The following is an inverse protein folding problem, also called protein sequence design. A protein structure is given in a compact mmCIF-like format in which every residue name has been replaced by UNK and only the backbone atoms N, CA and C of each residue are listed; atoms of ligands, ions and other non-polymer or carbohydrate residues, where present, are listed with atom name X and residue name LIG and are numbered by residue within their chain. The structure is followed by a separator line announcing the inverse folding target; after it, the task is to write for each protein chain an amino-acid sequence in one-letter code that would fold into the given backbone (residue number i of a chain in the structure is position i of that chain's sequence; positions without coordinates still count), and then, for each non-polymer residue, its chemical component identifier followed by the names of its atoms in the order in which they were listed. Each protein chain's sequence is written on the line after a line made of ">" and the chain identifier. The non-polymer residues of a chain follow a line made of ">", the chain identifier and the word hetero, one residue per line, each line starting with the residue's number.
data_IF_090822580691
#
_entry.id   IF_090822580691
#
_cell.length_a   1.000
_cell.length_b   1.000
_cell.length_c   1.000
_cell.angle_alpha   90.00
_cell.angle_beta   90.00
_cell.angle_gamma   90.00
#
_symmetry.space_group_name_H-M   'P 1'
#
loop_
_entity.id
_entity.type
_entity.pdbx_description
1 polymer ?
#
# COMPACT_ATOMS: atom_id res chain seq x y z
N UNK A 1 -12.42 16.24 -21.22
CA UNK A 1 -11.48 15.30 -21.50
C UNK A 1 -12.38 14.14 -20.55
N UNK A 2 -12.69 13.00 -21.00
CA UNK A 2 -13.70 12.37 -20.27
C UNK A 2 -12.96 10.78 -20.23
N UNK A 3 -12.52 10.59 -18.34
CA UNK A 3 -11.76 9.14 -18.10
C UNK A 3 -12.70 8.12 -18.10
N UNK A 4 -12.65 7.28 -19.04
CA UNK A 4 -13.42 6.60 -19.11
C UNK A 4 -12.43 5.40 -17.90
N UNK A 5 -12.46 5.49 -17.06
CA UNK A 5 -12.05 4.53 -15.90
C UNK A 5 -12.63 3.04 -15.63
N UNK A 6 -11.46 1.72 -16.36
CA UNK A 6 -12.38 0.92 -16.22
C UNK A 6 -12.51 0.76 -14.57
N UNK A 7 -13.35 0.02 -14.40
CA UNK A 7 -14.13 -0.14 -12.78
C UNK A 7 -13.16 -1.53 -12.58
N UNK A 8 -12.20 -1.51 -12.06
CA UNK A 8 -11.50 -2.34 -11.07
C UNK A 8 -12.56 -3.06 -10.56
N UNK A 9 -13.24 -3.72 -10.12
CA UNK A 9 -14.18 -4.11 -8.93
C UNK A 9 -13.00 -4.56 -8.22
N UNK A 10 -12.68 -3.66 -6.56
CA UNK A 10 -12.05 -4.22 -5.35
C UNK A 10 -12.98 -5.16 -5.13
N UNK A 11 -13.31 -6.51 -5.53
CA UNK A 11 -14.55 -7.25 -4.92
C UNK A 11 -14.74 -7.70 -3.50
N UNK A 12 -13.79 -6.84 -2.52
CA UNK A 12 -13.49 -6.47 -1.17
C UNK A 12 -13.17 -5.17 -0.43
N UNK A 13 -14.00 -4.16 -1.10
CA UNK A 13 -14.26 -2.66 -0.88
C UNK A 13 -15.42 -2.89 0.15
N UNK A 14 -15.28 -3.67 1.18
CA UNK A 14 -16.54 -3.21 2.45
C UNK A 14 -16.45 -2.29 2.73
N UNK A 15 -18.16 -1.58 1.80
CA UNK A 15 -18.86 -0.30 1.25
C UNK A 15 -18.73 0.02 3.39
N UNK A 16 -17.50 0.79 3.92
CA UNK A 16 -17.76 1.57 5.07
C UNK A 16 -19.04 2.26 5.13
N UNK A 17 -19.40 2.24 5.71
CA UNK A 17 -21.28 3.30 5.78
C UNK A 17 -20.31 4.82 5.85
N UNK A 18 -20.74 5.75 4.59
CA UNK A 18 -20.31 6.83 4.21
C UNK A 18 -20.05 7.71 5.11
N UNK A 19 -18.90 7.24 5.92
CA UNK A 19 -18.52 8.89 6.94
C UNK A 19 -17.92 9.95 5.98
N UNK A 20 -18.78 11.12 6.54
CA UNK A 20 -18.59 12.29 5.39
C UNK A 20 -16.84 12.99 5.57
N UNK A 21 -16.01 12.54 7.00
CA UNK A 21 -14.79 12.99 7.25
C UNK A 21 -13.85 12.29 6.23
N UNK A 22 -12.67 13.22 5.58
CA UNK A 22 -12.44 12.64 4.78
C UNK A 22 -10.64 12.11 5.31
N UNK A 23 -10.56 12.64 6.40
CA UNK A 23 -9.71 11.62 7.31
C UNK A 23 -9.53 10.33 7.58
N UNK A 24 -11.14 9.96 7.85
CA UNK A 24 -11.68 8.66 8.41
C UNK A 24 -11.71 7.61 7.10
N UNK A 25 -12.14 8.06 5.32
CA UNK A 25 -11.81 7.64 4.31
C UNK A 25 -10.63 6.94 4.27
N UNK A 26 -9.63 8.46 4.29
CA UNK A 26 -8.32 8.34 3.78
C UNK A 26 -7.46 7.28 4.86
N UNK A 27 -7.92 7.10 6.08
CA UNK A 27 -7.52 6.30 7.04
C UNK A 27 -7.54 5.07 6.82
N UNK A 28 -9.11 4.42 6.70
CA UNK A 28 -9.50 3.08 6.00
C UNK A 28 -9.37 2.48 4.62
N UNK A 29 -8.84 3.74 3.47
CA UNK A 29 -8.20 3.65 2.33
C UNK A 29 -6.59 2.81 3.02
N UNK A 30 -6.31 3.61 3.65
CA UNK A 30 -4.74 2.95 3.68
C UNK A 30 -4.57 1.77 4.65
N UNK A 31 -5.51 1.51 5.49
CA UNK A 31 -5.68 0.17 5.86
C UNK A 31 -6.03 -0.70 4.63
N UNK A 32 -6.52 -0.79 4.03
CA UNK A 32 -6.88 -1.43 3.03
C UNK A 32 -5.64 -2.08 2.05
N UNK A 33 -4.81 -0.90 2.04
CA UNK A 33 -3.57 -0.96 1.30
C UNK A 33 -2.79 -1.63 2.04
N UNK A 34 -2.41 -1.54 3.14
CA UNK A 34 -1.68 -2.00 4.29
C UNK A 34 -2.05 -3.75 4.38
N UNK A 35 -3.01 -3.83 4.43
CA UNK A 35 -3.68 -5.58 4.17
C UNK A 35 -2.54 -5.96 2.82
N UNK A 36 -3.30 -5.42 1.34
CA UNK A 36 -2.44 -5.92 0.79
C UNK A 36 -1.11 -5.97 0.46
N UNK A 37 -0.52 -4.88 1.11
CA UNK A 37 0.82 -5.10 1.20
C UNK A 37 1.33 -6.25 2.07
N UNK A 38 0.82 -6.22 3.20
CA UNK A 38 1.13 -7.20 4.37
C UNK A 38 0.83 -9.14 3.58
N UNK A 39 -0.25 -9.08 3.08
CA UNK A 39 -0.80 -10.64 2.35
C UNK A 39 0.21 -10.84 0.71
N UNK A 40 0.64 -9.84 0.65
CA UNK A 40 1.09 -10.29 -1.04
C UNK A 40 2.59 -11.18 -0.56
N UNK A 41 2.62 -12.26 -1.55
CA UNK A 41 3.90 -13.12 -0.97
C UNK A 41 5.45 -12.23 -1.17
N UNK A 42 5.52 -11.25 -1.88
CA UNK A 42 6.87 -10.39 -2.05
C UNK A 42 6.64 -9.11 -1.03
N UNK A 43 6.14 -8.35 -1.68
CA UNK A 43 5.75 -6.92 -0.35
C UNK A 43 5.50 -7.60 1.16
N UNK A 44 4.94 -8.60 1.37
CA UNK A 44 4.86 -9.03 2.98
C UNK A 44 6.05 -9.23 3.38
N UNK A 45 6.76 -9.85 2.62
CA UNK A 45 8.70 -9.97 2.90
C UNK A 45 8.83 -8.92 3.06
N UNK A 46 9.15 -8.32 1.69
CA UNK A 46 9.96 -6.96 2.01
C UNK A 46 9.95 -6.18 3.00
N UNK A 47 8.71 -5.91 3.78
CA UNK A 47 8.42 -5.06 4.59
C UNK A 47 9.20 -5.34 5.86
N UNK A 48 9.76 -6.52 6.27
CA UNK A 48 10.43 -6.76 7.06
C UNK A 48 11.70 -7.13 6.73
N UNK A 49 12.16 -6.99 5.81
CA UNK A 49 13.99 -8.14 4.79
C UNK A 49 14.92 -7.40 5.11
N UNK A 50 15.44 -7.45 5.87
CA UNK A 50 17.11 -7.13 6.41
C UNK A 50 17.57 -7.04 4.91
N UNK A 51 18.95 -6.34 4.83
CA UNK A 51 18.90 -5.80 3.62
C UNK A 51 20.21 -7.58 2.52
N UNK A 52 20.61 -8.19 3.33
CA UNK A 52 21.01 -9.57 3.37
C UNK A 52 19.39 -10.58 2.62
N UNK A 53 18.15 -10.43 3.81
CA UNK A 53 17.11 -11.18 2.48
C UNK A 53 16.72 -10.19 1.24
N UNK A 54 16.99 -9.19 1.46
CA UNK A 54 16.78 -8.53 -0.06
C UNK A 54 17.31 -9.16 -1.02
N UNK A 55 19.08 -9.77 -0.89
CA UNK A 55 19.49 -10.22 -2.14
C UNK A 55 19.03 -11.41 -2.68
N UNK A 56 18.74 -12.04 -1.19
CA UNK A 56 17.98 -13.82 -1.81
C UNK A 56 16.81 -13.41 -2.36
N UNK A 57 15.85 -12.42 -2.12
CA UNK A 57 14.58 -12.22 -2.99
C UNK A 57 14.55 -11.45 -4.27
N UNK A 58 16.04 -11.10 -4.32
CA UNK A 58 16.35 -10.63 -5.96
C UNK A 58 16.56 -11.75 -6.47
N UNK A 59 17.18 -12.84 -6.48
CA UNK A 59 17.30 -14.19 -6.68
C UNK A 59 16.15 -15.11 -7.15
N UNK A 60 15.24 -15.05 -6.26
CA UNK A 60 13.79 -15.65 -6.02
C UNK A 60 13.04 -14.98 -7.27
N UNK A 61 12.71 -14.02 -6.98
CA UNK A 61 11.96 -13.05 -7.93
C UNK A 61 12.13 -12.20 -9.46
N UNK A 62 13.41 -11.64 -9.32
CA UNK A 62 14.41 -10.49 -9.94
C UNK A 62 14.91 -9.61 -9.29
N UNK A 63 15.29 -8.90 -9.85
CA UNK A 63 15.82 -7.79 -9.48
C UNK A 63 15.11 -6.28 -9.58
N UNK A 64 14.05 -6.31 -11.01
CA UNK A 64 13.19 -5.40 -11.21
C UNK A 64 12.21 -5.39 -10.49
N UNK A 65 11.83 -6.78 -10.28
CA UNK A 65 10.43 -7.14 -9.55
C UNK A 65 10.77 -6.57 -7.93
N UNK A 66 11.91 -6.49 -7.55
CA UNK A 66 12.06 -6.73 -5.69
C UNK A 66 12.37 -5.02 -6.04
N UNK A 67 13.06 -4.20 -6.77
CA UNK A 67 12.96 -2.81 -6.52
C UNK A 67 11.80 -2.48 -6.91
N UNK A 68 10.87 -2.44 -7.52
CA UNK A 68 9.62 -2.08 -7.70
C UNK A 68 8.73 -2.63 -6.63
N UNK A 69 8.85 -3.52 -5.83
CA UNK A 69 8.41 -3.48 -4.63
C UNK A 69 8.79 -2.90 -3.22
N UNK A 70 10.17 -2.77 -3.44
CA UNK A 70 10.86 -1.92 -2.39
C UNK A 70 10.13 0.01 -2.71
N UNK A 71 9.92 -0.05 -4.27
CA UNK A 71 9.58 1.57 -4.16
C UNK A 71 7.79 1.94 -3.58
N UNK A 72 6.93 0.06 -4.17
CA UNK A 72 5.49 0.33 -3.47
C UNK A 72 5.39 0.91 -1.62
N UNK A 73 6.50 -0.30 -1.10
CA UNK A 73 6.66 0.04 0.18
C UNK A 73 6.94 1.21 0.71
N UNK A 74 8.71 1.84 0.01
CA UNK A 74 8.76 3.21 0.72
C UNK A 74 7.42 4.71 -0.10
N UNK A 75 6.52 4.33 -1.14
CA UNK A 75 5.42 5.18 -1.13
C UNK A 75 4.22 5.14 -0.43
N UNK A 76 4.08 3.95 0.28
CA UNK A 76 3.28 3.39 1.28
C UNK A 76 3.31 4.41 2.37
N UNK A 77 4.91 4.25 2.85
CA UNK A 77 5.26 4.55 4.23
C UNK A 77 5.17 6.13 4.15
N UNK A 78 5.69 6.37 2.71
CA UNK A 78 5.36 8.03 3.02
C UNK A 78 4.03 8.64 3.39
N UNK A 79 3.13 8.09 2.46
CA UNK A 79 1.90 8.47 2.50
C UNK A 79 1.53 8.49 3.74
N UNK A 80 1.63 6.90 4.32
CA UNK A 80 1.39 6.74 6.05
C UNK A 80 1.66 8.09 7.12
N UNK A 81 3.28 8.51 6.84
CA UNK A 81 3.46 9.63 7.41
C UNK A 81 3.01 10.83 7.36
N UNK A 82 2.66 10.97 6.20
CA UNK A 82 1.02 12.39 5.64
C UNK A 82 0.28 12.20 6.36
N UNK A 83 -0.29 11.34 6.19
CA UNK A 83 -2.06 10.78 6.95
C UNK A 83 -1.63 10.80 8.18
N UNK A 84 -1.21 10.50 8.83
CA UNK A 84 -0.31 10.59 10.35
C UNK A 84 -0.13 11.82 10.59
N UNK A 85 0.59 12.34 9.88
CA UNK A 85 0.24 14.19 10.54
C UNK A 85 -0.70 14.71 10.20
N UNK A 86 -1.52 14.81 9.31
CA UNK A 86 -3.02 15.41 8.50
C UNK A 86 -4.07 14.88 10.35
N UNK A 87 -3.86 13.93 10.74
CA UNK A 87 -4.75 13.41 11.89
C UNK A 87 -3.97 14.48 13.47
N UNK A 88 -3.07 14.23 13.14
CA UNK A 88 -2.14 15.22 14.26
C UNK A 88 -2.31 16.46 14.43
N UNK A 89 -2.89 17.37 13.26
CA UNK A 89 -3.28 18.61 12.78
C UNK A 89 -4.61 18.83 12.91
N UNK A 90 -5.40 17.90 13.86
CA UNK A 90 -6.78 17.84 14.11
C UNK A 90 -6.93 18.50 15.65
#
# INVERSE_FOLDING_TARGET
>A
MRWRGRQIVLDEVVCLEINNDPLIVISQTMGVIETRILEHQLLGRLSKASEEEIFFLKEQFGEETVDMGIRIIEAYASLNSIVGKLQGMN
#
